data_IF_811827319049
#
_entry.id   IF_811827319049
#
_cell.length_a   1.000
_cell.length_b   1.000
_cell.length_c   1.000
_cell.angle_alpha   90.00
_cell.angle_beta   90.00
_cell.angle_gamma   90.00
#
_symmetry.space_group_name_H-M   'P 1'
#
loop_
_entity.id
_entity.type
_entity.pdbx_description
1 polymer ?
#
# COMPACT_ATOMS: atom_id res chain seq x y z
N UNK A 1 -7.78 13.03 -4.43
CA UNK A 1 -8.03 11.65 -3.04
C UNK A 1 -6.67 11.22 -2.51
N UNK A 2 -6.35 10.57 -1.65
CA UNK A 2 -5.55 9.81 -1.27
C UNK A 2 -5.96 8.58 -0.90
N UNK A 3 -5.28 7.28 -1.34
CA UNK A 3 -5.70 6.10 -0.83
C UNK A 3 -4.15 5.84 -0.29
N UNK A 4 -4.59 5.15 1.04
CA UNK A 4 -3.67 5.04 2.41
C UNK A 4 -3.59 3.46 2.40
N UNK A 5 -2.14 2.72 2.44
CA UNK A 5 -2.66 1.44 2.83
C UNK A 5 -1.58 1.70 4.64
N UNK A 6 -1.96 0.74 5.15
CA UNK A 6 -1.14 0.67 6.61
C UNK A 6 -1.17 -0.63 7.12
N UNK A 7 0.33 -0.60 7.44
CA UNK A 7 0.83 -2.03 7.80
C UNK A 7 0.75 -1.71 9.12
N UNK A 8 0.98 -2.82 9.99
CA UNK A 8 0.80 -2.42 11.00
C UNK A 8 1.61 -4.28 11.92
N UNK A 9 2.94 -4.05 12.59
CA UNK A 9 3.73 -4.98 13.06
C UNK A 9 4.22 -5.42 11.65
N UNK A 10 4.64 -4.93 10.55
CA UNK A 10 5.74 -5.73 9.60
C UNK A 10 5.10 -6.49 8.65
N UNK A 11 3.99 -6.24 8.61
CA UNK A 11 2.97 -6.95 7.06
C UNK A 11 2.16 -8.20 8.27
N UNK A 12 1.84 -8.00 9.61
CA UNK A 12 0.59 -8.82 9.93
C UNK A 12 -0.84 -8.06 9.78
N UNK A 13 -0.84 -7.22 9.29
CA UNK A 13 -2.03 -6.77 8.83
C UNK A 13 -2.04 -5.80 8.00
N UNK A 14 -2.61 -5.12 6.66
CA UNK A 14 -2.40 -4.10 5.64
C UNK A 14 -4.12 -3.84 5.70
N UNK A 15 -4.64 -2.62 5.79
CA UNK A 15 -5.77 -2.25 5.97
C UNK A 15 -5.50 -1.11 4.64
N UNK A 16 -6.54 -1.14 3.68
CA UNK A 16 -6.80 -0.25 3.06
C UNK A 16 -8.09 1.17 3.38
N UNK A 17 -7.48 2.31 2.86
CA UNK A 17 -8.44 2.89 3.14
C UNK A 17 -8.56 4.53 2.08
N UNK A 18 -9.47 5.19 1.58
CA UNK A 18 -9.52 6.23 0.89
C UNK A 18 -9.96 7.29 1.64
N UNK A 19 -9.32 8.12 1.33
CA UNK A 19 -9.75 9.49 1.57
C UNK A 19 -10.39 10.76 1.07
N UNK A 20 -11.30 11.32 0.38
CA UNK A 20 -11.43 12.46 -0.22
C UNK A 20 -10.85 13.81 0.30
N UNK A 21 -10.18 13.97 1.26
CA UNK A 21 -9.17 15.43 2.01
C UNK A 21 -8.58 15.77 0.47
N UNK A 22 -7.99 17.09 0.86
CA UNK A 22 -6.74 17.30 -0.20
C UNK A 22 -5.73 17.35 0.37
N UNK A 23 -5.36 17.43 1.27
CA UNK A 23 -4.42 17.47 2.65
C UNK A 23 -3.58 15.84 3.03
N UNK A 24 -2.35 15.43 3.24
CA UNK A 24 -2.08 13.98 3.12
C UNK A 24 -2.28 13.91 4.63
N UNK A 25 -1.80 14.94 5.99
CA UNK A 25 -1.74 14.73 6.90
C UNK A 25 -3.24 14.69 7.98
N UNK A 26 -4.57 15.20 6.93
CA UNK A 26 -5.97 15.03 7.55
C UNK A 26 -6.19 13.45 6.83
N UNK A 27 -5.91 13.40 5.17
CA UNK A 27 -6.07 11.90 5.35
C UNK A 27 -6.10 11.04 5.93
N UNK A 28 -4.49 11.12 6.64
CA UNK A 28 -4.01 10.18 7.54
C UNK A 28 -4.92 10.13 9.30
N UNK A 29 -5.11 11.36 9.50
CA UNK A 29 -5.97 10.93 10.84
C UNK A 29 -7.29 10.64 10.26
N UNK A 30 -8.21 11.15 9.25
CA UNK A 30 -9.39 10.48 8.82
C UNK A 30 -9.35 9.24 8.98
N UNK A 31 -8.28 8.53 8.08
CA UNK A 31 -7.92 7.21 7.89
C UNK A 31 -7.88 6.46 9.62
N UNK A 32 -7.21 6.82 10.35
CA UNK A 32 -6.79 6.83 12.11
C UNK A 32 -8.39 6.49 12.18
N UNK A 33 -9.29 7.55 12.62
CA UNK A 33 -10.49 7.58 12.89
C UNK A 33 -11.65 6.55 12.54
N UNK A 34 -11.41 5.50 11.12
CA UNK A 34 -11.99 4.68 10.67
C UNK A 34 -11.36 3.10 10.74
N UNK A 35 -10.33 3.55 11.37
CA UNK A 35 -9.33 1.91 12.14
C UNK A 35 -10.02 1.02 12.35
N UNK A 36 -10.62 -0.03 12.29
CA UNK A 36 -11.44 -1.71 13.26
C UNK A 36 -10.05 -2.35 12.99
N UNK A 37 -9.58 -2.59 13.80
CA UNK A 37 -8.67 -3.69 13.30
C UNK A 37 -9.56 -4.93 14.51
N UNK A 38 -9.59 -6.09 14.49
CA UNK A 38 -10.28 -7.07 15.30
C UNK A 38 -9.60 -7.12 16.53
N UNK A 39 -7.67 -7.68 16.16
CA UNK A 39 -7.29 -8.11 17.27
C UNK A 39 -5.87 -6.70 18.04
N UNK A 40 -5.97 -5.64 17.12
CA UNK A 40 -6.31 -4.48 17.89
C UNK A 40 -7.46 -3.91 18.77
N UNK A 41 -7.16 -4.19 20.14
CA UNK A 41 -8.48 -4.58 21.07
C UNK A 41 -8.99 -2.73 21.35
N UNK A 42 -10.32 -2.82 21.51
CA UNK A 42 -11.14 -0.93 21.24
C UNK A 42 -10.18 0.18 21.15
N UNK A 43 -9.51 -0.31 23.19
CA UNK A 43 -8.32 0.48 23.73
C UNK A 43 -7.39 1.04 23.40
N UNK A 44 -6.73 0.03 21.85
CA UNK A 44 -5.17 0.28 21.64
C UNK A 44 -5.81 1.79 20.70
N UNK A 45 -6.70 1.16 19.62
CA UNK A 45 -7.14 2.18 18.84
C UNK A 45 -7.58 3.54 19.28
N UNK A 46 -8.09 3.65 20.26
CA UNK A 46 -8.45 4.64 21.17
C UNK A 46 -7.63 5.30 21.06
N UNK A 47 -6.15 4.97 22.01
CA UNK A 47 -5.11 5.47 22.52
C UNK A 47 -3.98 5.87 21.08
N UNK A 48 -4.52 5.22 19.66
CA UNK A 48 -3.73 5.44 18.80
C UNK A 48 -4.02 6.69 17.97
N UNK A 49 -5.60 6.81 18.17
CA UNK A 49 -6.02 8.11 17.21
C UNK A 49 -6.04 9.27 19.12
N UNK A 50 -5.85 9.09 19.99
CA UNK A 50 -5.90 9.64 20.93
C UNK A 50 -4.16 10.78 20.67
N UNK A 51 -3.01 9.87 20.43
CA UNK A 51 -1.96 10.32 20.66
C UNK A 51 -1.65 10.75 19.23
N UNK A 52 -2.28 10.51 17.60
CA UNK A 52 -2.03 11.31 16.56
C UNK A 52 -2.77 12.63 16.88
N UNK A 53 -4.09 12.88 17.14
CA UNK A 53 -4.66 14.39 17.58
C UNK A 53 -4.11 15.24 18.71
N UNK A 54 -3.43 14.59 19.38
CA UNK A 54 -2.75 15.29 20.50
C UNK A 54 -1.39 15.58 20.08
N UNK A 55 -0.48 14.72 19.06
CA UNK A 55 0.72 15.06 18.72
C UNK A 55 0.53 15.16 17.57
N UNK A 56 0.17 16.08 16.42
CA UNK A 56 0.00 16.44 15.57
C UNK A 56 1.53 16.26 14.53
N UNK A 57 2.53 17.10 15.43
CA UNK A 57 3.60 17.06 15.06
C UNK A 57 4.73 15.63 14.45
N UNK A 58 3.81 14.94 14.80
CA UNK A 58 4.27 13.26 14.31
C UNK A 58 3.90 13.34 13.05
N UNK A 59 3.35 13.91 12.38
CA UNK A 59 2.85 13.48 11.11
C UNK A 59 3.69 14.69 9.93
N UNK A 60 4.40 15.44 10.67
CA UNK A 60 5.30 16.19 9.65
C UNK A 60 6.34 15.26 9.46
N UNK A 61 6.60 14.08 9.85
CA UNK A 61 7.62 13.21 9.27
C UNK A 61 7.19 12.32 8.36
N UNK A 62 5.94 12.53 7.22
CA UNK A 62 5.28 12.10 6.23
C UNK A 62 6.29 12.50 5.20
N UNK A 63 7.00 11.43 4.39
CA UNK A 63 8.84 11.41 3.75
C UNK A 63 7.84 11.44 2.33
N UNK A 64 8.05 11.65 1.21
CA UNK A 64 8.00 11.79 0.03
C UNK A 64 9.09 10.48 -0.75
N UNK A 65 8.67 9.46 -0.89
CA UNK A 65 9.14 8.52 -1.90
C UNK A 65 10.11 8.86 -2.93
N UNK A 66 11.25 8.62 -2.86
CA UNK A 66 12.43 8.99 -4.13
C UNK A 66 12.11 7.80 -4.71
N UNK A 67 12.00 8.55 -6.54
CA UNK A 67 11.66 7.53 -7.70
C UNK A 67 10.53 6.80 -7.86
N UNK A 68 9.77 7.49 -6.62
CA UNK A 68 8.18 7.46 -7.22
C UNK A 68 7.48 8.86 -6.84
N UNK A 69 6.29 8.58 -7.65
CA UNK A 69 5.65 10.12 -7.93
C UNK A 69 4.19 10.20 -7.11
N UNK A 70 3.84 11.13 -6.46
CA UNK A 70 2.70 10.88 -5.49
C UNK A 70 2.47 10.26 -4.42
N UNK A 71 3.65 9.57 -4.37
CA UNK A 71 3.70 8.41 -2.81
C UNK A 71 4.74 9.05 -1.67
N UNK A 72 3.55 9.05 -0.63
CA UNK A 72 4.18 9.32 0.71
C UNK A 72 4.28 8.36 1.64
N UNK A 73 5.06 8.35 2.52
CA UNK A 73 5.58 7.71 3.54
C UNK A 73 5.74 7.91 5.29
N UNK A 74 5.08 6.85 6.13
CA UNK A 74 5.22 7.68 7.30
C UNK A 74 5.01 6.35 7.98
N UNK A 75 6.16 6.50 9.30
CA UNK A 75 6.27 5.06 9.98
C UNK A 75 6.07 5.84 11.39
N UNK A 76 5.37 5.00 12.35
CA UNK A 76 5.13 5.66 13.23
C UNK A 76 5.02 4.35 14.91
N UNK A 77 5.51 4.36 15.72
CA UNK A 77 5.59 3.69 16.67
C UNK A 77 4.54 4.23 17.88
N UNK A 78 3.46 3.62 18.03
CA UNK A 78 2.41 4.07 19.55
C UNK A 78 2.27 2.87 20.56
N UNK A 79 2.82 2.92 21.30
CA UNK A 79 2.38 2.24 22.39
C UNK A 79 3.10 0.41 21.90
N UNK A 80 4.49 0.35 21.32
CA UNK A 80 5.05 -0.74 21.28
C UNK A 80 4.08 -1.53 19.97
N UNK A 81 3.00 -0.76 19.34
CA UNK A 81 2.80 -0.78 17.74
C UNK A 81 3.12 0.38 16.57
N UNK A 82 4.02 -1.14 16.15
CA UNK A 82 4.52 0.06 14.57
C UNK A 82 3.35 -0.29 13.51
N UNK A 83 3.34 1.35 12.84
CA UNK A 83 2.63 1.54 12.05
C UNK A 83 3.12 2.29 10.63
N UNK A 84 3.23 1.86 9.52
CA UNK A 84 3.54 1.60 8.44
C UNK A 84 2.30 2.31 7.77
N UNK A 85 2.12 3.41 7.02
CA UNK A 85 1.51 3.99 5.75
C UNK A 85 2.37 4.41 4.81
N UNK A 86 1.50 4.06 3.95
CA UNK A 86 2.13 4.28 2.13
C UNK A 86 0.63 5.04 1.68
N UNK A 87 0.89 6.59 1.75
CA UNK A 87 0.23 7.53 1.24
C UNK A 87 0.54 7.70 -0.19
N UNK A 88 -0.79 7.40 -1.20
CA UNK A 88 -0.60 7.76 -2.77
C UNK A 88 -2.04 8.51 -3.13
N UNK A 89 -1.25 9.44 -3.99
CA UNK A 89 -2.31 10.38 -4.30
C UNK A 89 -2.97 10.28 -5.66
N UNK A 90 -4.29 9.77 -5.36
CA UNK A 90 -4.71 9.44 -6.71
C UNK A 90 -4.85 10.69 -7.85
N UNK A 91 -5.20 10.49 -9.00
CA UNK A 91 -5.24 11.45 -10.36
C UNK A 91 -6.96 10.71 -10.49
N UNK A 92 -7.82 11.04 -10.91
CA UNK A 92 -9.03 11.00 -11.62
C UNK A 92 -8.86 11.29 -13.15
N UNK A 93 -9.07 10.20 -13.82
CA UNK A 93 -9.23 10.68 -15.13
C UNK A 93 -8.12 10.31 -16.31
N UNK A 94 -8.47 9.67 -17.63
CA UNK A 94 -7.54 9.65 -18.90
C UNK A 94 -6.57 9.16 -19.05
N UNK A 95 -6.18 8.16 -20.48
CA UNK A 95 -5.87 6.99 -20.71
C UNK A 95 -4.29 6.40 -20.49
N UNK A 96 -3.87 7.33 -20.26
CA UNK A 96 -2.52 6.92 -19.79
C UNK A 96 -2.27 7.31 -18.33
N UNK A 97 -2.90 6.62 -17.37
CA UNK A 97 -2.94 5.83 -15.78
C UNK A 97 -1.40 5.82 -15.55
N UNK A 98 -0.86 6.08 -14.27
CA UNK A 98 0.20 6.02 -13.77
C UNK A 98 -0.55 4.76 -12.79
N UNK A 99 0.26 3.50 -12.72
CA UNK A 99 0.26 2.52 -11.37
C UNK A 99 1.03 2.93 -10.32
N UNK A 100 0.67 2.75 -9.19
CA UNK A 100 1.36 2.55 -7.90
C UNK A 100 1.40 0.72 -7.93
N UNK A 101 2.42 0.12 -7.66
CA UNK A 101 2.20 -0.90 -7.33
C UNK A 101 2.66 -1.28 -6.06
N UNK A 102 2.51 -1.44 -4.49
CA UNK A 102 2.67 -1.57 -3.52
C UNK A 102 2.45 -3.21 -3.27
N UNK A 103 3.62 -3.42 -3.30
CA UNK A 103 4.59 -5.09 -2.75
C UNK A 103 4.73 -5.43 -1.70
N UNK A 104 3.97 -6.26 -0.61
CA UNK A 104 4.22 -6.82 0.86
C UNK A 104 4.71 -8.60 0.46
N UNK A 105 6.20 -8.33 0.76
CA UNK A 105 6.55 -9.81 0.89
C UNK A 105 7.68 -10.21 1.63
N UNK A 106 7.77 -11.40 2.28
CA UNK A 106 8.04 -11.58 3.74
C UNK A 106 7.61 -10.13 4.79
N UNK A 107 9.15 -9.66 4.84
CA UNK A 107 9.01 -8.23 6.02
C UNK A 107 8.91 -7.34 5.28
N UNK A 108 9.24 -7.23 4.11
CA UNK A 108 9.30 -6.54 3.24
C UNK A 108 8.04 -5.41 2.73
N UNK A 109 8.25 -4.39 2.32
CA UNK A 109 7.56 -2.89 1.37
C UNK A 109 8.18 -2.85 0.23
N UNK A 110 8.06 -3.34 -1.05
CA UNK A 110 8.36 -2.71 -2.24
C UNK A 110 7.71 -1.84 -3.35
N UNK A 111 7.72 -0.25 -3.97
CA UNK A 111 6.92 0.15 -4.60
C UNK A 111 7.89 0.73 -5.55
N UNK A 112 7.25 0.48 -6.54
CA UNK A 112 7.34 1.21 -8.04
C UNK A 112 6.21 1.60 -8.86
N UNK A 113 6.19 2.43 -9.79
CA UNK A 113 5.14 3.14 -10.48
C UNK A 113 5.78 2.53 -12.31
N UNK A 114 4.58 2.09 -12.68
CA UNK A 114 4.55 2.16 -14.34
C UNK A 114 3.31 3.11 -15.06
N UNK A 115 3.16 3.67 -16.16
CA UNK A 115 2.20 3.77 -17.10
C UNK A 115 2.16 2.80 -17.79
N UNK A 116 0.39 2.72 -17.96
CA UNK A 116 0.18 1.36 -18.61
C UNK A 116 -1.53 1.81 -18.72
N UNK A 117 -2.19 1.01 -19.47
CA UNK A 117 -3.91 1.19 -20.33
C UNK A 117 -4.35 0.77 -19.17
N UNK A 118 -4.12 -0.35 -18.32
CA UNK A 118 -5.02 -1.27 -17.35
C UNK A 118 -4.07 -1.50 -16.26
N UNK A 119 -4.69 -1.91 -15.33
CA UNK A 119 -4.01 -2.53 -13.68
C UNK A 119 -3.41 -3.62 -14.17
N UNK A 120 -4.34 -4.35 -14.99
CA UNK A 120 -3.58 -5.90 -15.11
C UNK A 120 -2.52 -6.20 -16.09
N UNK A 121 -2.29 -4.76 -17.12
CA UNK A 121 -1.16 -5.00 -17.69
C UNK A 121 0.08 -4.22 -16.86
N UNK A 122 -0.12 -3.36 -15.95
CA UNK A 122 0.37 -2.86 -15.06
C UNK A 122 0.90 -3.98 -13.93
N UNK A 123 0.19 -4.84 -13.03
CA UNK A 123 0.89 -5.85 -12.79
C UNK A 123 1.90 -6.87 -13.40
N UNK A 124 1.44 -7.49 -14.51
CA UNK A 124 2.28 -7.56 -15.97
C UNK A 124 3.33 -7.35 -15.65
N UNK A 125 3.48 -6.25 -16.33
CA UNK A 125 4.62 -5.46 -16.79
C UNK A 125 5.53 -4.71 -15.38
N UNK A 126 5.18 -4.89 -14.16
CA UNK A 126 5.95 -4.90 -12.78
C UNK A 126 6.54 -6.43 -12.18
N UNK A 127 5.71 -7.23 -12.99
CA UNK A 127 6.30 -8.59 -12.66
C UNK A 127 7.51 -9.29 -13.86
N UNK A 128 7.45 -8.25 -14.60
CA UNK A 128 8.51 -8.44 -15.62
C UNK A 128 9.92 -7.99 -15.17
N UNK A 129 9.90 -6.94 -14.75
CA UNK A 129 10.86 -6.23 -13.77
C UNK A 129 11.18 -6.38 -12.51
N UNK A 130 10.97 -7.39 -11.85
CA UNK A 130 11.19 -7.75 -10.17
C UNK A 130 12.54 -7.83 -10.65
N UNK A 131 13.22 -6.99 -9.21
CA UNK A 131 14.96 -6.12 -8.85
C UNK A 131 15.18 -7.94 -8.59
N UNK A 132 16.09 -8.33 -8.88
CA UNK A 132 17.33 -8.93 -8.27
C UNK A 132 17.80 -9.00 -6.98
N UNK A 133 17.31 -7.52 -6.29
CA UNK A 133 17.96 -7.68 -5.43
C UNK A 133 17.35 -7.62 -4.24
N UNK A 134 16.18 -7.96 -4.51
CA UNK A 134 14.69 -7.81 -3.29
C UNK A 134 14.26 -9.60 -3.65
N UNK A 135 14.36 -9.96 -4.84
CA UNK A 135 13.58 -11.19 -5.04
C UNK A 135 14.84 -12.48 -5.73
N UNK A 136 14.95 -13.24 -5.12
CA UNK A 136 15.65 -14.30 -5.74
C UNK A 136 15.21 -15.19 -7.21
N UNK A 137 16.04 -15.62 -7.81
CA UNK A 137 15.87 -16.17 -9.30
C UNK A 137 14.93 -16.99 -9.28
N UNK A 138 14.13 -17.72 -8.44
CA UNK A 138 12.98 -18.78 -7.94
C UNK A 138 11.67 -17.86 -7.59
N UNK A 139 11.83 -16.92 -6.78
CA UNK A 139 10.59 -16.26 -6.14
C UNK A 139 10.51 -15.26 -7.49
N UNK A 140 11.14 -15.01 -8.37
CA UNK A 140 10.63 -14.06 -9.73
C UNK A 140 10.39 -15.07 -10.51
N UNK A 141 10.16 -16.51 -10.79
CA UNK A 141 9.58 -16.92 -11.69
C UNK A 141 8.07 -17.48 -11.48
N UNK A 142 7.95 -18.08 -9.77
CA UNK A 142 6.91 -18.19 -9.32
C UNK A 142 6.14 -16.94 -9.40
N UNK A 143 6.71 -15.81 -8.87
CA UNK A 143 5.93 -14.72 -9.25
C UNK A 143 5.11 -14.31 -10.58
N UNK A 144 6.29 -14.18 -11.31
CA UNK A 144 5.72 -14.13 -12.89
C UNK A 144 4.66 -15.35 -13.19
N UNK A 145 4.86 -16.52 -12.97
CA UNK A 145 3.84 -17.60 -13.23
C UNK A 145 2.73 -17.39 -12.50
N UNK A 146 2.95 -17.11 -11.28
CA UNK A 146 1.25 -16.55 -10.92
C UNK A 146 0.37 -15.70 -11.32
N UNK A 147 1.16 -14.38 -11.57
CA UNK A 147 0.33 -12.76 -12.66
C UNK A 147 0.61 -13.27 -13.96
N UNK A 148 1.36 -13.96 -14.55
CA UNK A 148 0.68 -13.96 -16.19
C UNK A 148 -0.16 -14.71 -15.73
N UNK A 149 -0.97 -15.54 -15.01
CA UNK A 149 -2.05 -16.51 -15.29
C UNK A 149 -3.46 -15.90 -14.37
N UNK A 150 -3.20 -14.98 -14.49
CA UNK A 150 -4.13 -13.85 -13.75
C UNK A 150 -5.02 -13.24 -14.77
N UNK A 151 -6.76 -13.77 -14.79
CA UNK A 151 -7.95 -13.64 -15.49
C UNK A 151 -7.99 -12.06 -15.09
N UNK A 152 -8.52 -12.08 -13.78
CA UNK A 152 -8.77 -10.74 -13.73
C UNK A 152 -7.75 -10.64 -12.20
N UNK A 153 -8.11 -9.18 -11.63
CA UNK A 153 -7.83 -8.80 -10.17
C UNK A 153 -8.82 -8.26 -9.48
N UNK A 154 -9.00 -8.28 -8.39
CA UNK A 154 -9.98 -8.05 -7.15
C UNK A 154 -9.96 -6.84 -7.16
N UNK A 155 -10.55 -5.73 -7.55
CA UNK A 155 -11.14 -4.65 -7.53
C UNK A 155 -11.45 -4.39 -5.95
N UNK A 156 -10.81 -3.55 -5.09
CA UNK A 156 -11.11 -3.14 -3.91
C UNK A 156 -11.85 -1.86 -4.04
N UNK A 157 -11.26 -1.14 -4.70
CA UNK A 157 -12.01 0.37 -4.88
C UNK A 157 -12.56 0.75 -6.59
N UNK A 158 -13.47 0.70 -6.81
CA UNK A 158 -13.48 0.88 -8.45
C UNK A 158 -12.93 1.85 -9.24
N UNK A 159 -12.49 1.08 -9.89
CA UNK A 159 -11.63 1.79 -11.16
C UNK A 159 -10.25 2.56 -10.68
N UNK A 160 -9.60 2.41 -8.98
CA UNK A 160 -8.58 2.90 -8.75
C UNK A 160 -8.05 1.94 -7.82
N UNK A 161 -7.95 1.32 -6.98
CA UNK A 161 -7.84 0.25 -6.60
C UNK A 161 -8.22 -1.67 -6.69
N UNK A 162 -6.76 -2.15 -7.10
CA UNK A 162 -7.34 -3.32 -6.73
C UNK A 162 -5.63 -4.64 -6.46
N UNK A 163 -5.96 -5.56 -5.91
CA UNK A 163 -5.34 -6.22 -5.14
C UNK A 163 -4.84 -8.05 -5.59
N UNK A 164 -4.08 -8.53 -5.47
CA UNK A 164 -3.42 -9.76 -5.72
C UNK A 164 -2.62 -10.27 -4.89
N UNK A 165 -3.06 -11.41 -4.56
CA UNK A 165 -2.52 -12.08 -3.30
C UNK A 165 -2.53 -13.54 -3.68
N UNK A 166 -0.82 -13.93 -3.16
CA UNK A 166 -0.74 -15.64 -3.63
C UNK A 166 0.49 -15.99 -2.52
N UNK A 167 1.06 -17.55 -2.51
CA UNK A 167 1.69 -17.65 -2.26
C UNK A 167 2.66 -17.93 -2.97
N UNK A 168 3.67 -17.52 -2.35
CA UNK A 168 5.75 -17.80 -3.21
C UNK A 168 6.86 -18.44 -2.08
N UNK A 169 6.91 -19.85 -2.90
CA UNK A 169 7.48 -20.50 -2.03
C UNK A 169 7.59 -20.51 -0.04
N UNK A 170 6.38 -20.58 0.01
CA UNK A 170 5.40 -20.81 1.32
C UNK A 170 5.99 -19.11 1.76
N UNK A 171 6.10 -18.33 1.27
CA UNK A 171 5.70 -16.62 1.90
C UNK A 171 4.45 -16.37 0.74
N UNK A 172 3.37 -15.24 1.51
CA UNK A 172 2.49 -14.51 1.33
C UNK A 172 2.99 -13.57 0.77
N UNK A 173 2.46 -13.21 -0.29
CA UNK A 173 2.68 -12.26 -1.34
C UNK A 173 1.44 -11.26 -1.52
N UNK A 174 1.49 -10.41 -1.44
CA UNK A 174 0.15 -9.20 -1.54
C UNK A 174 0.84 -8.47 -2.46
N UNK A 175 -0.24 -7.97 -3.14
CA UNK A 175 0.19 -6.91 -4.07
C UNK A 175 -0.95 -5.69 -4.34
N UNK A 176 -0.94 -4.19 -4.08
CA UNK A 176 -2.00 -3.53 -4.40
C UNK A 176 -1.14 -2.56 -5.73
N UNK A 177 -2.13 -3.01 -6.09
CA UNK A 177 -2.35 -1.62 -7.33
C UNK A 177 -3.47 -0.57 -7.34
N UNK A 178 -2.66 0.59 -7.63
CA UNK A 178 -3.21 2.06 -7.53
C UNK A 178 -3.43 3.33 -8.45
N UNK A 179 -3.80 3.51 -9.48
CA UNK A 179 -4.31 4.21 -10.34
C UNK A 179 -4.03 5.61 -9.66
N UNK A 180 -3.06 6.27 -9.81
CA UNK A 180 -2.40 7.47 -8.80
C UNK A 180 -1.92 8.58 -10.35
#
# INVERSE_FOLDING_TARGET
>A
MYIILIDINQGQKVAFFSSEVTDKKEAILSCVSKIRFPRLGIKSISKIKKYLIYNPYKLYNITKLLGVHNVYYISLTINGVNIDANIIKTKKGNTDATYTIVAYFKEGTYISQNKNIASISAIKHWARYLSWHYYSKEERAEIRKNIYNIKELNETLKDLVWNFECSILGNNLKVYIVRS
#
